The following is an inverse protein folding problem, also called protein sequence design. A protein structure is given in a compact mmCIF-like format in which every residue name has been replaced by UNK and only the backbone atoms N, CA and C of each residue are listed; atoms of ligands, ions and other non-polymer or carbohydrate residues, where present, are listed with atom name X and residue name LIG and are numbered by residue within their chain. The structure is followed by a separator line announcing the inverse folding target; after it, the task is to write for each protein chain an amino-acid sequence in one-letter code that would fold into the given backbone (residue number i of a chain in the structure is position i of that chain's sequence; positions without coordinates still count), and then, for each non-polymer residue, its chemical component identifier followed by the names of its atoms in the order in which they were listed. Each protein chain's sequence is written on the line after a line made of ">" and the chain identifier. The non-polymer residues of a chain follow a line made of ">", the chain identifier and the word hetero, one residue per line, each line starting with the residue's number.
data_IF_326681355487
#
_entry.id   IF_326681355487
#
_cell.length_a   1.000
_cell.length_b   1.000
_cell.length_c   1.000
_cell.angle_alpha   90.00
_cell.angle_beta   90.00
_cell.angle_gamma   90.00
#
_symmetry.space_group_name_H-M   'P 1'
#
loop_
_entity.id
_entity.type
_entity.pdbx_description
1 polymer ?
#
# COMPACT_ATOMS: atom_id res chain seq x y z
N UNK A 1 -19.95 -18.57 50.49
CA UNK A 1 -18.52 -18.42 49.86
C UNK A 1 -18.02 -18.92 48.24
N UNK A 2 -19.54 -19.96 47.83
CA UNK A 2 -18.81 -20.59 46.55
C UNK A 2 -18.94 -18.94 45.34
N UNK A 3 -19.85 -18.51 45.95
CA UNK A 3 -19.91 -17.00 44.72
C UNK A 3 -19.19 -16.66 44.15
N UNK A 4 -17.99 -16.09 44.82
CA UNK A 4 -17.16 -15.05 45.10
C UNK A 4 -15.50 -15.55 43.55
N UNK A 5 -15.61 -17.03 44.03
CA UNK A 5 -14.36 -17.52 43.21
C UNK A 5 -14.49 -17.73 41.52
N UNK A 6 -16.23 -18.00 41.51
CA UNK A 6 -16.61 -18.34 40.18
C UNK A 6 -16.63 -17.14 39.33
N UNK A 7 -16.72 -15.72 40.19
CA UNK A 7 -17.15 -14.77 39.31
C UNK A 7 -15.60 -13.80 38.83
N UNK A 8 -14.47 -14.54 40.02
CA UNK A 8 -12.78 -14.26 39.46
C UNK A 8 -12.60 -15.32 38.12
N UNK A 9 -12.83 -15.70 38.09
CA UNK A 9 -12.58 -16.79 37.44
C UNK A 9 -12.97 -16.84 36.41
N UNK A 10 -14.44 -16.09 36.25
CA UNK A 10 -15.15 -15.25 34.90
C UNK A 10 -14.55 -14.26 34.40
N UNK A 11 -14.42 -13.75 35.19
CA UNK A 11 -13.72 -12.29 34.94
C UNK A 11 -12.36 -12.53 34.16
N UNK A 12 -11.46 -13.29 34.79
CA UNK A 12 -10.33 -13.74 34.05
C UNK A 12 -10.45 -14.31 32.88
N UNK A 13 -11.20 -15.25 32.51
CA UNK A 13 -11.91 -15.59 30.98
C UNK A 13 -12.03 -14.66 30.31
N UNK A 14 -13.06 -13.95 30.83
CA UNK A 14 -13.26 -12.47 29.53
C UNK A 14 -12.31 -11.34 29.62
N UNK A 15 -10.89 -11.22 30.58
CA UNK A 15 -9.98 -10.65 30.47
C UNK A 15 -9.17 -11.33 29.73
N UNK A 16 -8.78 -12.93 29.35
CA UNK A 16 -7.97 -12.85 28.42
C UNK A 16 -8.67 -13.06 27.47
N UNK A 17 -9.49 -13.02 26.89
CA UNK A 17 -10.78 -13.13 25.43
C UNK A 17 -10.27 -11.43 24.94
N UNK A 18 -10.90 -10.69 25.90
CA UNK A 18 -10.60 -9.20 25.60
C UNK A 18 -9.50 -8.73 25.03
N UNK A 19 -8.15 -9.30 25.78
CA UNK A 19 -7.13 -9.10 25.39
C UNK A 19 -6.53 -9.76 24.40
N UNK A 20 -7.09 -11.07 23.91
CA UNK A 20 -6.86 -11.51 22.89
C UNK A 20 -7.42 -11.48 21.57
N UNK A 21 -8.64 -10.43 21.86
CA UNK A 21 -8.69 -9.62 21.12
C UNK A 21 -8.45 -8.25 20.37
N UNK A 22 -7.79 -7.78 21.10
CA UNK A 22 -6.82 -6.74 21.20
C UNK A 22 -5.55 -6.80 20.36
N UNK A 23 -5.32 -8.02 20.68
CA UNK A 23 -3.85 -8.54 20.33
C UNK A 23 -3.47 -8.79 18.47
N UNK A 24 -4.62 -9.25 18.29
CA UNK A 24 -4.44 -9.24 16.60
C UNK A 24 -4.82 -8.14 16.03
N UNK A 25 -5.66 -7.35 16.48
CA UNK A 25 -5.69 -6.22 15.52
C UNK A 25 -4.44 -5.12 15.70
N UNK A 26 -3.70 -5.23 16.93
CA UNK A 26 -2.88 -4.65 17.36
C UNK A 26 -1.43 -5.53 16.61
N UNK A 27 -1.46 -6.66 15.97
CA UNK A 27 -0.48 -7.18 15.44
C UNK A 27 -0.60 -6.74 14.15
N UNK A 28 -1.87 -7.15 13.67
CA UNK A 28 -2.37 -6.48 11.91
C UNK A 28 -1.46 -5.05 11.45
N UNK A 29 -2.54 -4.07 12.75
CA UNK A 29 -1.75 -2.62 12.73
C UNK A 29 -0.55 -2.65 12.52
N UNK A 30 0.45 -3.24 13.41
CA UNK A 30 1.70 -2.95 13.46
C UNK A 30 2.21 -3.96 11.81
N UNK A 31 2.02 -5.19 11.71
CA UNK A 31 2.35 -5.55 10.25
C UNK A 31 2.40 -4.98 9.23
N UNK A 32 0.91 -3.90 9.06
CA UNK A 32 0.48 -3.09 7.89
C UNK A 32 1.45 -1.96 7.74
N UNK A 33 1.76 -1.04 9.11
CA UNK A 33 2.59 -0.30 8.96
C UNK A 33 4.60 -0.58 8.93
N UNK A 34 4.91 -1.96 9.40
CA UNK A 34 5.84 -2.81 9.04
C UNK A 34 6.10 -3.11 6.96
N UNK A 35 5.12 -3.27 6.91
CA UNK A 35 4.81 -3.97 5.24
C UNK A 35 4.95 -2.57 4.34
N UNK A 36 4.28 -1.13 4.83
CA UNK A 36 4.53 0.10 4.22
C UNK A 36 5.66 0.99 4.19
N UNK A 37 6.25 0.47 5.40
CA UNK A 37 7.83 1.11 6.17
C UNK A 37 8.97 -0.23 4.95
N UNK A 38 8.34 -1.10 5.00
CA UNK A 38 9.55 -1.95 3.80
C UNK A 38 9.26 -1.51 2.33
N UNK A 39 7.79 -1.10 1.63
CA UNK A 39 7.64 -0.33 0.70
C UNK A 39 8.90 0.85 0.53
N UNK A 40 8.31 1.47 1.47
CA UNK A 40 8.86 3.03 1.19
C UNK A 40 10.77 3.07 0.98
N UNK A 41 11.21 2.08 1.48
CA UNK A 41 12.62 1.91 1.88
C UNK A 41 13.46 0.93 0.84
N UNK A 42 12.29 0.39 -0.26
CA UNK A 42 12.27 -0.44 -1.14
C UNK A 42 12.46 0.22 -2.01
N UNK A 43 11.73 1.62 -2.63
CA UNK A 43 11.44 2.58 -3.52
C UNK A 43 12.83 3.61 -3.09
N UNK A 44 12.70 3.76 -2.14
CA UNK A 44 14.38 4.95 -1.67
C UNK A 44 15.73 4.26 -1.89
N UNK A 45 15.95 2.51 -2.14
CA UNK A 45 17.14 1.82 -2.22
C UNK A 45 17.02 1.50 -3.70
N UNK A 46 15.82 1.65 -4.37
CA UNK A 46 15.98 1.68 -5.93
C UNK A 46 16.40 2.53 -6.73
N UNK A 47 15.86 4.38 -6.14
CA UNK A 47 16.23 5.11 -6.60
C UNK A 47 17.58 5.86 -6.09
N UNK A 48 18.31 5.18 -4.95
CA UNK A 48 19.53 5.62 -4.75
C UNK A 48 20.46 4.72 -5.38
N UNK A 49 20.23 3.58 -6.22
CA UNK A 49 21.15 2.89 -7.25
C UNK A 49 20.72 3.38 -8.28
N UNK A 50 19.94 3.92 -8.66
CA UNK A 50 19.54 5.03 -9.91
C UNK A 50 20.69 6.17 -10.01
N UNK A 51 20.22 7.01 -8.72
CA UNK A 51 21.19 8.15 -8.52
C UNK A 51 22.91 7.90 -8.78
N UNK A 52 23.11 6.31 -8.19
CA UNK A 52 24.56 6.33 -7.85
C UNK A 52 25.05 5.76 -9.10
N UNK A 53 23.79 5.34 -10.55
CA UNK A 53 24.45 5.14 -11.80
C UNK A 53 24.24 6.25 -12.80
N UNK A 54 23.38 7.19 -12.74
CA UNK A 54 23.18 8.15 -13.63
C UNK A 54 24.25 9.48 -13.06
N UNK A 55 24.44 9.60 -11.45
CA UNK A 55 25.62 10.32 -11.11
C UNK A 55 26.90 10.38 -11.45
N UNK A 56 27.63 11.97 -11.45
CA UNK A 56 29.14 11.72 -12.30
C UNK A 56 30.02 11.46 -10.84
N UNK A 57 30.26 9.84 -11.05
CA UNK A 57 31.09 9.42 -10.31
C UNK A 57 32.60 9.60 -10.92
N UNK A 58 33.61 9.99 -10.51
CA UNK A 58 34.94 9.94 -10.82
C UNK A 58 35.57 8.45 -11.27
N UNK A 59 35.32 8.10 -10.95
CA UNK A 59 35.44 6.44 -11.39
C UNK A 59 34.79 5.25 -12.04
N UNK A 60 34.55 5.87 -13.59
CA UNK A 60 33.62 5.07 -14.24
C UNK A 60 34.41 4.28 -15.24
N UNK A 61 33.96 3.44 -15.56
CA UNK A 61 34.66 2.51 -16.95
C UNK A 61 34.41 3.33 -18.26
N UNK A 62 35.19 3.06 -19.09
CA UNK A 62 35.05 3.74 -20.94
C UNK A 62 33.69 3.59 -21.09
N UNK A 63 33.37 4.50 -22.13
CA UNK A 63 32.01 4.52 -22.74
C UNK A 63 31.09 5.12 -21.56
N UNK A 64 31.12 4.96 -20.16
CA UNK A 64 29.75 5.12 -19.87
C UNK A 64 29.57 6.49 -19.82
N UNK A 65 29.84 6.97 -19.98
CA UNK A 65 29.36 8.76 -20.36
C UNK A 65 28.74 8.91 -21.77
N UNK A 66 28.67 8.38 -22.54
CA UNK A 66 27.18 7.35 -23.68
C UNK A 66 26.31 6.92 -22.99
N UNK A 67 26.33 5.90 -22.10
CA UNK A 67 24.96 5.34 -21.18
C UNK A 67 24.30 6.49 -20.02
N UNK A 68 24.77 7.61 -19.93
CA UNK A 68 24.22 8.75 -19.02
C UNK A 68 23.49 9.93 -19.62
N UNK A 69 23.26 9.77 -21.46
CA UNK A 69 22.69 10.20 -22.30
C UNK A 69 21.10 9.57 -22.45
N UNK A 70 21.03 7.67 -22.06
CA UNK A 70 20.10 6.78 -22.08
C UNK A 70 20.30 6.63 -20.29
N UNK A 71 19.59 8.25 -19.82
CA UNK A 71 19.13 7.63 -18.02
C UNK A 71 18.03 6.95 -17.86
N UNK A 72 16.90 7.48 -19.11
CA UNK A 72 15.82 6.77 -18.74
C UNK A 72 15.66 5.10 -18.90
N UNK A 73 16.75 5.18 -19.69
CA UNK A 73 17.35 3.34 -20.01
C UNK A 73 17.96 2.76 -18.94
N UNK A 74 18.45 3.37 -18.05
CA UNK A 74 19.19 3.00 -16.86
C UNK A 74 18.55 3.01 -15.65
N UNK A 75 17.22 4.14 -15.76
CA UNK A 75 16.31 3.80 -14.84
C UNK A 75 15.41 2.48 -15.04
N UNK A 76 14.77 2.28 -16.32
CA UNK A 76 13.95 0.90 -16.62
C UNK A 76 14.48 -0.06 -15.92
N UNK A 77 16.05 -0.20 -16.37
CA UNK A 77 16.75 -1.68 -16.20
C UNK A 77 17.03 -1.48 -14.30
N UNK A 78 17.19 -0.80 -14.05
CA UNK A 78 17.01 -0.59 -12.44
C UNK A 78 15.66 -1.32 -12.43
N UNK A 79 14.25 -0.55 -12.49
CA UNK A 79 13.54 -1.00 -12.38
C UNK A 79 13.12 -2.10 -12.39
N UNK A 80 13.79 -2.89 -13.38
CA UNK A 80 12.97 -4.17 -13.96
C UNK A 80 13.98 -5.26 -12.76
N UNK A 81 15.30 -5.04 -12.25
CA UNK A 81 16.12 -5.76 -11.74
C UNK A 81 15.38 -5.95 -10.25
N UNK A 82 15.17 -4.72 -9.50
CA UNK A 82 14.03 -4.50 -8.51
C UNK A 82 12.76 -5.09 -8.77
N UNK A 83 12.16 -5.53 -9.86
CA UNK A 83 10.86 -6.44 -10.19
C UNK A 83 11.32 -7.83 -10.08
N UNK A 84 12.07 -8.28 -10.81
CA UNK A 84 12.56 -9.18 -10.43
C UNK A 84 13.21 -10.21 -9.79
N UNK A 85 14.02 -9.60 -8.88
CA UNK A 85 15.29 -10.25 -8.19
C UNK A 85 14.91 -10.69 -7.13
N UNK A 86 13.50 -10.26 -6.43
CA UNK A 86 12.83 -11.07 -5.21
C UNK A 86 12.48 -12.48 -5.62
N UNK A 87 12.10 -12.31 -6.45
CA UNK A 87 11.41 -13.62 -7.15
C UNK A 87 11.94 -14.39 -7.42
N UNK A 88 13.38 -14.27 -7.99
CA UNK A 88 14.34 -14.88 -8.04
C UNK A 88 14.74 -15.53 -6.88
N UNK A 89 15.53 -14.74 -5.98
CA UNK A 89 15.62 -14.91 -4.75
C UNK A 89 15.27 -16.10 -3.49
N UNK A 90 13.80 -15.83 -4.07
CA UNK A 90 12.68 -16.45 -3.27
C UNK A 90 11.99 -17.76 -3.48
N UNK A 91 12.26 -18.25 -4.68
CA UNK A 91 12.15 -19.48 -5.09
C UNK A 91 10.74 -19.40 -6.29
N UNK A 92 10.33 -17.70 -6.34
CA UNK A 92 8.88 -17.74 -6.88
C UNK A 92 7.59 -17.51 -5.46
N UNK A 93 7.88 -17.66 -4.53
CA UNK A 93 7.41 -17.88 -3.58
C UNK A 93 6.99 -16.58 -3.19
N UNK A 94 7.60 -15.41 -3.31
CA UNK A 94 7.21 -13.82 -3.03
C UNK A 94 6.97 -13.09 -4.60
N UNK A 95 6.27 -13.57 -5.67
CA UNK A 95 5.71 -13.26 -6.88
C UNK A 95 4.91 -12.07 -6.43
N UNK A 96 3.66 -11.75 -5.04
CA UNK A 96 3.38 -10.40 -5.01
C UNK A 96 4.40 -9.41 -4.07
N UNK A 97 4.35 -8.23 -4.70
CA UNK A 97 5.08 -7.23 -3.60
C UNK A 97 4.42 -7.28 -2.77
N UNK A 98 5.11 -7.28 -1.49
CA UNK A 98 4.85 -7.12 0.14
C UNK A 98 3.92 -5.93 0.29
N UNK A 99 4.02 -4.84 -0.67
CA UNK A 99 3.76 -3.99 -0.31
C UNK A 99 1.96 -3.84 -0.42
N UNK A 100 1.75 -4.34 -1.36
CA UNK A 100 0.24 -5.01 -1.96
C UNK A 100 -0.47 -5.53 -0.44
N UNK A 101 0.00 -6.49 0.27
CA UNK A 101 -0.78 -6.79 1.52
C UNK A 101 -1.24 -5.63 2.28
N UNK A 102 -0.42 -4.43 2.55
CA UNK A 102 -1.10 -3.41 3.22
C UNK A 102 -2.19 -3.11 3.44
N UNK A 103 -2.83 -3.15 2.04
CA UNK A 103 -4.60 -3.07 2.00
C UNK A 103 -5.10 -4.01 2.62
N UNK A 104 -5.00 -5.18 2.28
CA UNK A 104 -5.92 -6.31 2.80
C UNK A 104 -5.69 -6.44 4.48
N UNK A 105 -4.06 -6.16 4.81
CA UNK A 105 -4.06 -6.24 6.30
C UNK A 105 -4.37 -5.17 7.49
N UNK A 106 -5.05 -3.96 6.78
CA UNK A 106 -5.30 -2.50 7.24
C UNK A 106 -6.62 -3.52 7.63
N UNK A 107 -7.17 -3.80 6.22
CA UNK A 107 -9.09 -3.51 6.30
C UNK A 107 -9.07 -5.09 7.34
N UNK A 108 -8.55 -6.33 7.18
CA UNK A 108 -8.80 -6.72 8.21
C UNK A 108 -8.04 -6.45 9.86
N UNK A 109 -7.39 -5.80 10.01
CA UNK A 109 -6.79 -5.14 11.48
C UNK A 109 -8.44 -4.05 12.32
N UNK A 110 -9.31 -3.63 11.17
CA UNK A 110 -10.43 -2.86 11.35
C UNK A 110 -11.63 -3.71 11.64
N UNK A 111 -11.72 -4.72 10.66
CA UNK A 111 -12.38 -5.32 10.84
C UNK A 111 -12.65 -6.45 12.04
N UNK A 112 -11.23 -7.06 12.68
CA UNK A 112 -10.87 -7.64 14.00
C UNK A 112 -11.03 -6.68 15.31
N UNK A 113 -11.16 -5.06 14.80
CA UNK A 113 -10.95 -4.50 16.42
C UNK A 113 -12.54 -3.74 16.15
N UNK A 114 -12.79 -3.91 17.51
CA UNK A 114 -14.04 -3.69 18.66
C UNK A 114 -14.30 -2.11 18.08
N UNK A 115 -13.57 -1.63 18.57
CA UNK A 115 -13.44 -0.53 18.70
C UNK A 115 -12.38 0.84 17.79
N UNK A 116 -12.15 0.24 16.56
CA UNK A 116 -11.06 0.92 15.72
C UNK A 116 -10.32 2.42 16.04
N UNK A 117 -11.74 2.90 16.36
CA UNK A 117 -10.93 4.43 16.73
C UNK A 117 -10.39 5.00 18.47
N UNK A 118 -10.62 3.67 19.12
CA UNK A 118 -9.92 4.16 20.09
C UNK A 118 -8.79 3.20 20.36
N UNK A 119 -8.83 2.56 19.65
CA UNK A 119 -7.21 1.53 19.52
C UNK A 119 -5.98 2.14 18.70
N UNK A 120 -5.03 2.82 19.65
CA UNK A 120 -4.00 3.67 18.64
C UNK A 120 -3.63 3.16 17.31
N UNK A 121 -2.94 1.96 17.15
CA UNK A 121 -1.97 1.61 16.45
C UNK A 121 -2.97 1.46 15.44
N UNK A 122 -4.21 0.18 15.29
CA UNK A 122 -5.40 0.57 14.46
C UNK A 122 -6.00 2.03 13.99
N UNK A 123 -6.17 2.85 14.91
CA UNK A 123 -6.51 4.31 14.09
C UNK A 123 -5.10 4.78 13.50
N UNK A 124 -4.02 4.41 13.81
CA UNK A 124 -2.91 5.29 13.34
C UNK A 124 -2.49 4.61 11.71
N UNK A 125 -2.51 3.41 11.97
CA UNK A 125 -1.57 2.64 10.70
C UNK A 125 -2.64 2.06 9.74
N UNK A 126 -4.27 1.82 9.90
CA UNK A 126 -5.24 1.37 9.59
C UNK A 126 -6.14 2.21 9.15
N UNK A 127 -7.08 3.06 9.96
CA UNK A 127 -8.37 3.55 9.62
C UNK A 127 -7.82 4.92 9.00
N UNK A 128 -7.14 5.66 9.54
CA UNK A 128 -6.15 7.22 9.23
C UNK A 128 -5.75 6.54 7.53
N UNK A 129 -5.07 6.31 7.18
CA UNK A 129 -4.52 5.69 5.48
C UNK A 129 -6.06 5.19 5.35
N UNK A 130 -6.41 4.58 5.13
CA UNK A 130 -7.97 3.84 4.67
C UNK A 130 -9.46 5.36 4.20
N UNK A 131 -9.06 6.26 5.50
CA UNK A 131 -9.94 7.42 4.76
C UNK A 131 -9.04 8.49 4.49
N UNK A 132 -8.04 8.32 4.47
CA UNK A 132 -7.31 9.56 3.60
C UNK A 132 -7.02 9.13 2.27
N UNK A 133 -6.49 7.53 2.27
CA UNK A 133 -6.21 7.65 0.37
C UNK A 133 -6.79 6.42 -0.05
N UNK A 134 -8.00 5.51 0.38
CA UNK A 134 -8.82 4.72 0.26
C UNK A 134 -9.56 5.02 -0.71
N UNK A 135 -10.39 6.47 -0.70
CA UNK A 135 -10.84 7.03 -1.96
C UNK A 135 -9.65 7.40 -3.33
N UNK A 136 -9.12 7.82 -2.85
CA UNK A 136 -8.13 7.38 -4.68
C UNK A 136 -7.50 6.28 -4.86
N UNK A 137 -7.27 5.52 -3.92
CA UNK A 137 -6.55 4.13 -4.14
C UNK A 137 -7.52 3.12 -4.88
N UNK A 138 -8.91 3.11 -4.66
CA UNK A 138 -10.42 2.39 -4.26
C UNK A 138 -10.64 2.94 -6.34
N UNK A 139 -10.75 4.30 -6.19
CA UNK A 139 -10.99 4.99 -7.00
C UNK A 139 -10.08 4.62 -8.24
N UNK A 140 -8.60 4.86 -8.44
CA UNK A 140 -7.61 4.37 -9.54
C UNK A 140 -7.82 2.54 -9.83
N UNK A 141 -7.77 1.45 -8.64
CA UNK A 141 -8.03 0.55 -8.76
C UNK A 141 -9.25 0.26 -10.18
N UNK A 142 -10.70 1.11 -9.58
CA UNK A 142 -11.59 0.64 -10.17
C UNK A 142 -11.57 1.14 -11.72
N UNK A 143 -10.69 2.81 -11.44
CA UNK A 143 -10.94 3.09 -13.23
C UNK A 143 -9.75 1.21 -13.60
N UNK A 144 -8.49 1.51 -13.22
CA UNK A 144 -8.05 -0.21 -14.02
C UNK A 144 -8.73 -1.30 -14.03
N UNK A 145 -9.43 -1.27 -13.23
CA UNK A 145 -10.32 -2.51 -13.80
C UNK A 145 -11.33 -2.33 -14.90
N UNK A 146 -11.90 -0.80 -14.65
CA UNK A 146 -13.21 -0.43 -16.15
C UNK A 146 -12.31 0.03 -17.22
N UNK A 147 -10.54 0.36 -17.28
CA UNK A 147 -9.82 0.09 -18.29
C UNK A 147 -9.78 -1.33 -18.72
N UNK A 148 -9.67 -2.20 -18.05
CA UNK A 148 -9.20 -3.29 -18.82
C UNK A 148 -10.50 -4.00 -18.85
N UNK A 149 -11.82 -3.72 -18.23
CA UNK A 149 -12.91 -4.41 -18.22
C UNK A 149 -13.91 -3.96 -19.68
N UNK A 150 -13.71 -2.23 -20.01
CA UNK A 150 -14.01 -1.85 -21.05
C UNK A 150 -13.37 -1.99 -22.31
N UNK A 151 -13.77 -1.96 -23.38
CA UNK A 151 -12.88 -1.50 -24.95
C UNK A 151 -12.17 -0.64 -24.99
N UNK A 152 -11.14 0.41 -25.94
CA UNK A 152 -10.85 1.06 -25.75
C UNK A 152 -11.95 2.24 -26.78
N UNK A 153 -13.21 1.57 -27.16
CA UNK A 153 -14.04 3.08 -27.83
C UNK A 153 -15.18 2.68 -26.92
N UNK A 154 -15.72 2.69 -25.33
CA UNK A 154 -16.72 3.03 -24.75
C UNK A 154 -16.27 3.85 -23.63
N UNK A 155 -17.24 4.88 -23.59
CA UNK A 155 -17.93 5.85 -24.52
C UNK A 155 -16.94 6.62 -24.70
N UNK A 156 -17.23 7.28 -26.04
CA UNK A 156 -16.91 8.85 -26.63
C UNK A 156 -17.57 9.99 -26.39
N UNK A 157 -16.30 11.42 -26.27
CA UNK A 157 -17.69 12.54 -25.63
C UNK A 157 -18.90 12.78 -26.10
N UNK A 158 -19.61 12.96 -24.88
CA UNK A 158 -20.71 13.62 -25.49
C UNK A 158 -20.56 15.27 -25.61
N UNK A 159 -20.42 15.59 -26.93
CA UNK A 159 -20.23 17.17 -27.52
C UNK A 159 -21.71 17.83 -26.92
N UNK A 160 -22.46 17.31 -25.84
CA UNK A 160 -23.11 17.94 -25.34
C UNK A 160 -23.25 19.92 -25.51
N UNK A 161 -23.75 19.98 -26.33
CA UNK A 161 -23.94 21.37 -26.51
C UNK A 161 -24.33 22.70 -25.80
N UNK A 162 -23.70 23.54 -25.47
CA UNK A 162 -23.50 24.92 -24.69
C UNK A 162 -24.99 24.88 -25.03
N UNK A 163 -25.74 24.74 -24.08
CA UNK A 163 -27.50 25.67 -24.22
C UNK A 163 -26.77 27.26 -23.18
N UNK A 164 -26.41 27.83 -24.53
CA UNK A 164 -27.08 29.22 -24.04
C UNK A 164 -27.82 29.70 -22.87
N UNK A 165 -28.00 30.18 -21.76
CA UNK A 165 -29.06 30.53 -21.00
C UNK A 165 -29.48 31.92 -21.27
N UNK A 166 -30.42 32.61 -22.10
CA UNK A 166 -30.31 33.80 -22.80
C UNK A 166 -30.92 34.67 -21.05
N UNK A 167 -30.12 35.69 -20.90
CA UNK A 167 -30.09 37.04 -20.35
C UNK A 167 -31.39 37.41 -20.70
N UNK A 168 -32.28 37.55 -19.56
CA UNK A 168 -33.14 38.45 -19.88
C UNK A 168 -33.40 39.31 -18.69
N UNK A 169 -33.45 40.61 -19.37
CA UNK A 169 -33.60 41.96 -18.84
C UNK A 169 -33.89 42.59 -17.34
#
# INVERSE_FOLDING_TARGET
>A
MPQIVDAAAAAGEVALTVAAGHFWCELLAQTADALREYGDQYDRAQQAVVSALTGLAEKRPDGWTVLLQEADVIKRAVELVFEYLPSLATGGLLTADASSLVWPVRLLAVLMCREPRRHPAVLEYCVKPITEHGPAEIREHVKDRLREAFPPHWPPPSTGSVMAVPFAG
#
